data_IF_669145703454
#
_entry.id   IF_669145703454
#
_cell.length_a   1.000
_cell.length_b   1.000
_cell.length_c   1.000
_cell.angle_alpha   90.00
_cell.angle_beta   90.00
_cell.angle_gamma   90.00
#
_symmetry.space_group_name_H-M   'P 1'
#
loop_
_entity.id
_entity.type
_entity.pdbx_description
1 polymer ?
#
# COMPACT_ATOMS: atom_id res chain seq x y z
N UNK A 1 -27.18 -4.37 -7.32
CA UNK A 1 -25.49 -5.78 -7.06
C UNK A 1 -26.25 -7.11 -7.59
N UNK A 2 -25.19 -7.73 -7.60
CA UNK A 2 -25.55 -9.49 -8.65
C UNK A 2 -25.29 -10.35 -7.44
N UNK A 3 -26.64 -11.74 -7.89
CA UNK A 3 -26.46 -12.76 -6.67
C UNK A 3 -24.78 -13.13 -6.43
N UNK A 4 -24.26 -12.87 -7.05
CA UNK A 4 -22.50 -13.47 -7.02
C UNK A 4 -21.58 -12.49 -6.36
N UNK A 5 -22.22 -11.24 -6.51
CA UNK A 5 -21.59 -10.35 -4.96
C UNK A 5 -22.32 -10.66 -3.63
N UNK A 6 -23.22 -11.00 -3.91
CA UNK A 6 -24.14 -11.14 -2.38
C UNK A 6 -23.35 -12.62 -2.19
N UNK A 7 -23.07 -13.50 -2.75
CA UNK A 7 -22.60 -14.83 -2.07
C UNK A 7 -21.07 -14.73 -2.26
N UNK A 8 -20.11 -14.13 -2.80
CA UNK A 8 -18.71 -13.48 -2.30
C UNK A 8 -18.85 -12.91 -1.49
N UNK A 9 -19.42 -12.01 -0.75
CA UNK A 9 -19.12 -11.29 0.10
C UNK A 9 -19.41 -11.94 1.59
N UNK A 10 -20.83 -12.93 1.57
CA UNK A 10 -20.99 -13.81 2.77
C UNK A 10 -20.61 -14.76 2.79
N UNK A 11 -19.63 -15.35 1.79
CA UNK A 11 -18.69 -16.63 1.95
C UNK A 11 -17.26 -15.39 2.80
N UNK A 12 -16.71 -14.79 2.40
CA UNK A 12 -15.67 -13.73 2.90
C UNK A 12 -15.85 -13.59 4.31
N UNK A 13 -16.57 -13.01 4.78
CA UNK A 13 -17.37 -12.62 5.73
C UNK A 13 -17.38 -13.88 6.99
N UNK A 14 -17.58 -14.63 6.38
CA UNK A 14 -17.74 -15.99 7.26
C UNK A 14 -15.86 -16.63 7.74
N UNK A 15 -14.89 -16.37 6.89
CA UNK A 15 -13.72 -16.73 7.07
C UNK A 15 -13.14 -15.29 7.57
N UNK A 16 -13.41 -15.08 8.44
CA UNK A 16 -12.53 -14.27 9.42
C UNK A 16 -11.26 -14.08 9.80
N UNK A 17 -10.90 -15.44 9.84
CA UNK A 17 -9.50 -16.19 9.95
C UNK A 17 -8.27 -15.40 8.85
N UNK A 18 -8.96 -15.43 7.51
CA UNK A 18 -8.57 -15.43 6.35
C UNK A 18 -8.68 -13.84 5.62
N UNK A 19 -9.17 -12.81 6.41
CA UNK A 19 -8.43 -11.44 5.39
C UNK A 19 -7.76 -11.15 5.87
N UNK A 20 -7.05 -10.14 4.93
CA UNK A 20 -5.46 -9.29 5.46
C UNK A 20 -6.21 -8.52 6.06
N UNK A 21 -4.98 -7.96 6.90
CA UNK A 21 -5.17 -6.90 7.94
C UNK A 21 -4.56 -5.66 7.27
N UNK A 22 -3.22 -5.85 6.58
CA UNK A 22 -2.71 -4.63 5.87
C UNK A 22 -2.93 -5.03 4.38
N UNK A 23 -3.76 -4.15 3.71
CA UNK A 23 -3.82 -3.88 2.66
C UNK A 23 -2.96 -3.13 1.86
N UNK A 24 -2.24 -3.27 0.84
CA UNK A 24 -1.67 -2.74 -0.31
C UNK A 24 -1.89 -2.00 -1.66
N UNK A 25 -2.51 -1.12 -2.26
CA UNK A 25 -2.97 -0.82 -3.50
C UNK A 25 -1.56 0.03 -4.36
N UNK A 26 -1.45 -0.73 -5.18
CA UNK A 26 0.17 0.06 -6.39
C UNK A 26 -0.54 0.42 -7.61
N UNK A 27 -0.80 1.80 -7.92
CA UNK A 27 -1.37 2.04 -9.02
C UNK A 27 -0.22 3.56 -9.68
N UNK A 28 -0.40 3.85 -10.52
CA UNK A 28 0.41 5.17 -11.57
C UNK A 28 -0.42 5.94 -11.59
N UNK A 29 0.35 7.42 -11.79
CA UNK A 29 0.06 8.57 -11.85
C UNK A 29 -0.83 8.60 -13.15
N UNK A 30 -0.93 8.35 -14.12
CA UNK A 30 -1.85 7.67 -15.22
C UNK A 30 -3.27 7.41 -14.48
N UNK A 31 -3.38 6.33 -13.89
CA UNK A 31 -4.14 6.07 -12.66
C UNK A 31 -5.45 7.19 -12.42
N UNK A 32 -4.62 7.71 -11.17
CA UNK A 32 -5.14 8.76 -10.74
C UNK A 32 -5.82 9.77 -11.99
N UNK A 33 -5.33 10.78 -13.00
CA UNK A 33 -5.17 11.79 -14.21
C UNK A 33 -6.23 11.11 -14.68
N UNK A 34 -7.19 10.15 -14.42
CA UNK A 34 -8.09 10.09 -15.44
C UNK A 34 -9.42 9.98 -14.58
N UNK A 35 -10.69 10.68 -15.57
CA UNK A 35 -11.92 10.85 -14.62
C UNK A 35 -12.71 9.65 -13.54
N UNK A 36 -13.38 9.90 -12.66
CA UNK A 36 -13.15 8.83 -11.63
C UNK A 36 -12.63 8.15 -10.57
N UNK A 37 -11.45 8.59 -11.55
CA UNK A 37 -9.85 7.31 -10.50
C UNK A 37 -9.93 7.61 -8.77
N UNK A 38 -10.41 8.57 -8.60
CA UNK A 38 -10.25 9.26 -7.08
C UNK A 38 -11.74 8.48 -6.58
N UNK A 39 -12.80 8.56 -6.97
CA UNK A 39 -14.10 7.99 -6.72
C UNK A 39 -14.25 6.83 -6.20
N UNK A 40 -12.73 5.96 -6.97
CA UNK A 40 -13.32 4.90 -7.24
C UNK A 40 -11.85 4.41 -6.19
N UNK A 41 -10.69 5.16 -5.78
CA UNK A 41 -9.84 4.98 -4.28
C UNK A 41 -10.73 5.03 -2.85
N UNK A 42 -11.76 6.41 -3.06
CA UNK A 42 -12.50 6.54 -2.01
C UNK A 42 -13.39 4.90 -2.04
N UNK A 43 -13.93 4.56 -2.87
CA UNK A 43 -14.97 3.47 -2.33
C UNK A 43 -13.62 2.24 -2.16
N UNK A 44 -12.74 1.92 -2.83
CA UNK A 44 -11.60 1.41 -2.18
C UNK A 44 -11.29 0.92 -1.12
N UNK A 45 -10.77 2.45 -0.31
CA UNK A 45 -10.47 2.32 0.97
C UNK A 45 -11.86 1.97 2.22
N UNK A 46 -13.21 2.56 1.48
CA UNK A 46 -14.61 1.98 2.11
C UNK A 46 -14.27 -0.17 2.05
N UNK A 47 -13.98 -0.35 1.12
CA UNK A 47 -14.02 -1.72 0.71
C UNK A 47 -13.03 -2.87 1.48
N UNK A 48 -11.96 -2.02 1.64
CA UNK A 48 -10.61 -2.68 2.28
C UNK A 48 -10.98 -2.56 3.98
N UNK A 49 -11.89 -1.44 4.68
CA UNK A 49 -12.12 -1.41 5.73
C UNK A 49 -13.10 -2.15 6.51
N UNK A 50 -14.60 -2.03 5.61
CA UNK A 50 -15.49 -3.37 5.51
C UNK A 50 -15.08 -4.69 5.24
N UNK A 51 -14.28 -5.08 5.17
CA UNK A 51 -13.57 -6.42 4.87
C UNK A 51 -12.12 -6.87 5.84
N UNK A 52 -12.68 -6.02 6.95
CA UNK A 52 -11.63 -6.37 8.21
C UNK A 52 -9.98 -5.78 8.29
N UNK A 53 -9.36 -5.26 6.96
CA UNK A 53 -8.43 -4.17 7.02
C UNK A 53 -7.81 -3.29 7.74
N UNK A 54 -6.98 -3.04 8.46
CA UNK A 54 -7.14 -2.29 9.60
C UNK A 54 -6.26 -1.11 9.14
N UNK A 55 -5.21 -1.42 8.08
CA UNK A 55 -3.88 -0.31 7.59
C UNK A 55 -4.55 -0.71 5.77
N UNK A 56 -4.42 0.48 5.10
CA UNK A 56 -4.68 0.52 3.81
C UNK A 56 -3.25 1.73 3.18
N UNK A 57 -2.67 1.08 2.81
CA UNK A 57 -1.79 1.68 1.94
C UNK A 57 -1.84 1.78 0.27
N UNK A 58 -1.73 2.74 -0.28
CA UNK A 58 -1.61 2.84 -1.55
C UNK A 58 -0.55 3.48 -2.31
N UNK A 59 0.04 3.15 -3.00
CA UNK A 59 1.70 3.41 -4.10
C UNK A 59 0.73 3.96 -5.01
N UNK A 60 1.55 5.40 -5.63
CA UNK A 60 0.80 6.23 -6.80
C UNK A 60 2.61 5.99 -7.21
N UNK A 61 2.94 5.05 -8.07
CA UNK A 61 3.85 5.01 -8.99
C UNK A 61 3.89 6.55 -10.20
N UNK A 62 5.10 7.44 -9.69
CA UNK A 62 5.26 8.60 -10.83
C UNK A 62 6.62 8.89 -11.26
N UNK A 63 6.58 9.07 -12.48
CA UNK A 63 7.27 9.26 -13.94
C UNK A 63 7.97 10.92 -13.75
N UNK A 64 6.72 11.43 -13.67
CA UNK A 64 7.21 12.89 -13.55
C UNK A 64 6.84 13.82 -12.24
N UNK A 65 7.77 13.95 -11.74
CA UNK A 65 8.05 14.22 -10.28
C UNK A 65 7.61 15.92 -10.44
N UNK A 66 6.79 16.63 -11.52
CA UNK A 66 6.33 17.64 -11.80
C UNK A 66 4.62 17.52 -10.93
N UNK A 67 4.36 16.37 -11.31
CA UNK A 67 2.57 16.26 -11.05
C UNK A 67 2.66 15.76 -9.55
N UNK A 68 3.54 15.62 -8.90
CA UNK A 68 3.45 15.37 -7.57
C UNK A 68 2.46 16.68 -6.41
N UNK A 69 3.06 18.07 -6.58
CA UNK A 69 1.93 18.79 -6.24
C UNK A 69 0.80 18.70 -6.39
N UNK A 70 0.04 18.17 -7.67
CA UNK A 70 -1.16 18.14 -8.48
C UNK A 70 -1.74 16.91 -7.25
N UNK A 71 -1.46 15.97 -7.82
CA UNK A 71 -1.33 14.43 -7.34
C UNK A 71 -1.68 14.68 -5.22
N UNK A 72 -1.15 15.46 -5.20
CA UNK A 72 -1.31 15.44 -3.49
C UNK A 72 -2.03 16.46 -3.42
N UNK A 73 -2.32 17.80 -3.73
CA UNK A 73 -3.77 18.83 -3.48
C UNK A 73 -5.31 17.52 -3.94
N UNK A 74 -5.15 17.09 -4.97
CA UNK A 74 -6.32 16.36 -5.21
C UNK A 74 -6.50 14.59 -4.36
N UNK A 75 -5.51 14.19 -3.53
CA UNK A 75 -5.50 13.82 -2.35
C UNK A 75 -5.92 13.82 -1.20
N UNK A 76 -5.83 15.00 -0.81
CA UNK A 76 -6.62 15.81 0.24
C UNK A 76 -7.83 15.82 0.02
N UNK A 77 -8.44 16.23 -1.01
CA UNK A 77 -9.66 16.08 -1.19
C UNK A 77 -10.45 15.44 -0.75
N UNK A 78 -10.40 13.95 -0.90
CA UNK A 78 -10.99 12.69 -1.23
C UNK A 78 -11.39 12.46 0.04
N UNK A 79 -12.70 11.72 0.08
CA UNK A 79 -13.38 10.98 1.41
C UNK A 79 -12.92 10.18 1.66
N UNK A 80 -12.28 9.75 2.76
CA UNK A 80 -11.89 8.59 3.67
C UNK A 80 -11.88 8.23 5.05
N UNK A 81 -12.48 7.15 5.04
CA UNK A 81 -13.25 6.82 6.74
C UNK A 81 -12.81 6.58 7.16
N UNK A 82 -11.05 7.01 7.49
CA UNK A 82 -10.33 7.01 8.43
C UNK A 82 -9.15 8.04 7.89
N UNK A 83 -8.38 9.07 9.07
CA UNK A 83 -7.11 9.75 9.14
C UNK A 83 -6.46 9.10 8.15
N UNK A 84 -5.78 9.68 7.54
CA UNK A 84 -4.60 10.00 6.08
C UNK A 84 -3.33 10.51 6.61
N UNK A 85 -2.22 9.79 5.89
CA UNK A 85 -0.96 10.54 5.71
C UNK A 85 -0.49 10.20 4.52
N UNK A 86 -0.28 11.13 3.75
CA UNK A 86 0.45 11.51 2.58
C UNK A 86 1.92 11.65 2.51
N UNK A 87 3.00 10.64 2.08
CA UNK A 87 4.26 10.74 2.20
C UNK A 87 5.34 10.62 0.62
N UNK A 88 5.78 11.91 0.48
CA UNK A 88 6.41 12.10 -0.68
C UNK A 88 8.04 12.29 -0.47
N UNK A 89 8.73 12.25 -1.23
CA UNK A 89 10.36 12.97 -1.23
C UNK A 89 10.88 13.86 -0.21
N UNK A 90 9.79 15.02 -0.94
CA UNK A 90 10.03 15.96 0.00
C UNK A 90 9.02 16.37 1.39
N UNK A 91 8.53 15.58 1.85
CA UNK A 91 7.94 15.38 3.15
C UNK A 91 8.14 13.90 3.59
N UNK A 92 9.11 13.29 4.42
CA UNK A 92 9.90 12.04 4.76
C UNK A 92 9.50 11.85 6.37
N UNK A 93 7.99 11.84 6.10
CA UNK A 93 7.68 11.60 7.86
C UNK A 93 6.87 10.22 7.73
N UNK A 94 7.36 9.23 8.95
CA UNK A 94 6.99 7.61 9.19
C UNK A 94 5.42 7.74 9.21
N UNK A 95 4.70 6.84 8.00
CA UNK A 95 2.84 6.94 8.50
C UNK A 95 2.52 6.01 8.80
N UNK A 96 1.72 6.35 10.31
CA UNK A 96 1.48 6.03 11.22
C UNK A 96 -0.10 5.86 11.20
N UNK A 97 -1.00 6.55 10.10
CA UNK A 97 -2.36 6.58 9.90
C UNK A 97 -2.59 5.37 9.48
N UNK A 98 -4.20 4.86 9.42
CA UNK A 98 -4.96 3.85 9.25
C UNK A 98 -4.63 3.71 7.54
N UNK A 99 -4.77 5.03 6.75
CA UNK A 99 -4.69 5.16 5.29
C UNK A 99 -3.25 6.06 5.22
N UNK A 100 -2.30 5.34 4.35
CA UNK A 100 -1.23 5.78 4.06
C UNK A 100 -0.93 6.04 2.26
N UNK A 101 -0.80 6.83 1.60
CA UNK A 101 -0.27 7.48 0.94
C UNK A 101 1.25 7.76 0.11
N UNK A 102 1.99 6.75 -0.75
CA UNK A 102 3.30 6.99 -1.09
C UNK A 102 2.83 7.80 -2.11
N UNK A 103 3.32 8.62 -2.71
CA UNK A 103 3.30 9.43 -4.13
C UNK A 103 5.06 9.50 -4.45
N UNK A 104 5.15 8.89 -5.50
CA UNK A 104 6.80 8.47 -5.82
C UNK A 104 7.81 7.97 -4.99
N UNK A 105 7.41 7.61 -3.75
CA UNK A 105 8.12 7.29 -3.14
C UNK A 105 8.39 5.59 -3.54
N UNK A 106 9.40 5.50 -4.03
CA UNK A 106 9.87 4.05 -4.23
C UNK A 106 10.40 3.21 -2.71
N UNK A 107 10.25 2.23 -3.07
CA UNK A 107 10.84 1.42 -1.63
C UNK A 107 12.54 1.53 -2.08
N UNK A 108 13.10 1.97 -2.85
CA UNK A 108 14.98 2.03 -2.85
C UNK A 108 14.80 2.94 -2.80
N UNK A 109 14.37 3.80 -2.60
CA UNK A 109 14.43 5.50 -2.50
C UNK A 109 14.28 5.38 -0.81
N UNK A 110 13.13 4.70 -0.47
CA UNK A 110 12.85 4.87 0.92
C UNK A 110 14.28 4.25 1.46
N UNK A 111 14.39 2.82 1.47
CA UNK A 111 15.68 2.05 1.40
C UNK A 111 16.74 3.10 2.37
N UNK A 112 17.02 3.73 0.96
CA UNK A 112 18.58 4.45 1.03
C UNK A 112 18.66 5.43 1.87
N UNK A 113 17.41 5.94 2.13
CA UNK A 113 17.07 7.44 3.05
C UNK A 113 17.45 6.42 4.44
N UNK A 114 16.96 5.61 4.97
CA UNK A 114 17.11 4.67 5.87
C UNK A 114 18.76 4.45 6.03
N UNK A 115 19.09 3.81 5.46
CA UNK A 115 20.48 4.11 5.52
C UNK A 115 21.62 4.92 5.66
N UNK A 116 21.03 6.13 4.86
CA UNK A 116 21.74 7.59 5.50
C UNK A 116 21.59 7.90 6.17
N UNK A 117 20.21 7.80 7.00
CA UNK A 117 20.16 8.22 8.29
C UNK A 117 20.51 7.69 9.26
N UNK A 118 20.80 6.41 9.22
CA UNK A 118 21.50 5.34 9.86
C UNK A 118 23.35 5.51 10.06
N UNK A 119 23.63 5.85 8.68
CA UNK A 119 25.35 6.13 8.61
C UNK A 119 25.41 7.68 9.43
N UNK A 120 24.30 8.53 9.56
CA UNK A 120 24.76 9.81 10.20
C UNK A 120 24.78 9.57 11.81
N UNK A 121 23.46 8.77 12.01
CA UNK A 121 23.65 8.58 13.39
C UNK A 121 25.30 7.40 13.75
N UNK A 122 25.62 6.74 12.98
CA UNK A 122 26.75 6.54 13.51
C UNK A 122 28.13 7.15 13.40
N UNK A 123 28.01 8.58 12.40
CA UNK A 123 29.18 9.51 12.58
C UNK A 123 29.09 10.28 13.51
N UNK A 124 27.98 10.61 14.41
CA UNK A 124 27.41 11.22 15.02
C UNK A 124 27.99 10.68 16.42
N UNK A 125 28.47 9.57 16.61
CA UNK A 125 28.57 8.61 17.50
C UNK A 125 27.61 8.09 18.94
N UNK A 126 26.09 8.38 17.91
CA UNK A 126 24.64 8.15 18.69
C UNK A 126 24.62 6.47 18.10
N UNK A 127 24.75 5.95 17.50
CA UNK A 127 24.36 4.84 17.02
C UNK A 127 25.71 3.75 16.97
N UNK A 128 26.13 2.46 17.49
CA UNK A 128 27.18 1.77 17.03
C UNK A 128 26.92 0.77 16.13
N UNK A 129 27.94 0.76 15.00
CA UNK A 129 27.68 -0.50 13.99
C UNK A 129 27.70 -1.72 14.54
N UNK A 130 27.81 -2.02 15.90
CA UNK A 130 27.85 -3.52 16.56
C UNK A 130 26.06 -3.60 16.71
N UNK A 131 25.55 -2.68 16.81
CA UNK A 131 24.25 -2.60 17.21
C UNK A 131 23.09 -2.39 16.33
N UNK A 132 23.45 -1.98 14.44
CA UNK A 132 22.60 -2.15 13.58
C UNK A 132 22.08 -3.38 13.46
N UNK A 133 20.98 -3.93 13.43
CA UNK A 133 19.74 -5.01 13.53
C UNK A 133 18.57 -4.54 12.40
N UNK A 134 18.24 -5.48 12.04
CA UNK A 134 16.44 -5.78 11.30
C UNK A 134 15.51 -4.26 11.65
N UNK A 135 15.38 -4.51 12.99
CA UNK A 135 14.88 -3.40 13.36
C UNK A 135 14.98 -2.36 13.39
N UNK A 136 16.64 -1.63 13.13
CA UNK A 136 17.20 -0.23 12.99
C UNK A 136 17.08 0.39 11.92
N UNK A 137 16.58 -0.73 10.61
CA UNK A 137 16.17 0.08 9.74
C UNK A 137 14.69 -0.03 9.47
N UNK A 138 13.94 -0.87 10.40
CA UNK A 138 12.21 -0.74 10.72
C UNK A 138 12.10 0.58 10.82
N UNK A 139 12.83 0.87 12.04
CA UNK A 139 12.46 2.16 12.82
C UNK A 139 12.67 3.31 11.62
N UNK A 140 13.24 3.17 10.62
CA UNK A 140 13.86 4.45 9.61
C UNK A 140 13.28 4.25 8.60
N UNK A 141 12.01 3.49 8.55
CA UNK A 141 11.16 3.46 7.02
C UNK A 141 10.51 3.94 7.09
N UNK A 142 9.53 4.80 6.06
CA UNK A 142 8.38 5.73 5.81
C UNK A 142 7.09 4.98 6.23
N UNK A 143 7.41 3.65 5.85
CA UNK A 143 6.03 2.87 5.97
C UNK A 143 6.19 1.52 6.88
N UNK A 144 5.95 1.54 8.12
CA UNK A 144 6.69 0.48 8.62
C UNK A 144 5.98 -0.85 9.25
N UNK A 145 4.78 -0.83 8.29
CA UNK A 145 3.91 -2.01 8.59
C UNK A 145 3.85 -3.11 7.41
N UNK A 146 4.50 -4.26 7.60
CA UNK A 146 4.21 -5.40 6.66
C UNK A 146 2.90 -5.61 6.02
N UNK A 147 2.89 -5.60 4.34
CA UNK A 147 1.80 -6.04 3.85
C UNK A 147 0.97 -7.40 3.71
N UNK A 148 -0.13 -7.49 4.57
CA UNK A 148 -0.66 -9.19 4.18
C UNK A 148 -0.88 -9.24 2.80
N UNK A 149 -1.57 -8.18 1.70
CA UNK A 149 -1.71 -8.43 0.57
C UNK A 149 -1.50 -7.07 -0.36
N UNK A 150 -0.70 -6.95 -1.49
CA UNK A 150 -0.32 -5.89 -2.07
C UNK A 150 -1.12 -6.76 -3.74
N UNK A 151 -2.04 -5.50 -3.70
CA UNK A 151 -2.92 -5.29 -5.38
C UNK A 151 -1.80 -4.61 -6.26
N UNK A 152 -1.78 -4.51 -7.37
CA UNK A 152 -1.54 -3.60 -8.52
C UNK A 152 -2.64 -4.63 -9.80
N UNK A 153 -2.66 -2.87 -10.15
CA UNK A 153 -3.89 -3.18 -11.37
C UNK A 153 -3.17 -2.21 -12.98
N UNK A 154 -3.20 -3.07 -13.62
CA UNK A 154 -2.95 -2.68 -15.02
C UNK A 154 -1.90 -3.61 -15.00
N UNK A 155 -1.63 -3.82 -16.34
CA UNK A 155 -0.28 -4.78 -17.17
C UNK A 155 1.31 -3.83 -17.16
N UNK A 156 1.60 -3.40 -16.13
CA UNK A 156 2.90 -2.76 -16.16
C UNK A 156 3.68 -3.19 -15.31
N UNK A 157 4.77 -3.08 -15.06
CA UNK A 157 5.90 -3.84 -14.42
C UNK A 157 5.67 -3.38 -13.07
N UNK A 158 6.08 -4.13 -12.46
CA UNK A 158 6.45 -4.11 -11.10
C UNK A 158 6.71 -3.23 -10.39
N UNK A 159 6.50 -1.81 -9.99
CA UNK A 159 6.86 -0.73 -8.88
C UNK A 159 7.96 -1.66 -7.85
N UNK A 160 8.67 -0.28 -7.62
CA UNK A 160 9.81 -0.55 -6.36
C UNK A 160 9.33 -0.49 -5.30
N UNK A 161 7.40 -0.50 -4.70
CA UNK A 161 7.02 -0.03 -3.69
C UNK A 161 7.31 -1.33 -2.60
N UNK A 162 7.58 -0.78 -1.28
CA UNK A 162 7.58 -1.24 -0.06
C UNK A 162 8.46 -2.76 -0.79
N UNK A 163 10.17 -2.54 -0.97
CA UNK A 163 10.46 -3.91 -1.21
C UNK A 163 11.29 -4.89 -0.21
N UNK A 164 10.99 -4.19 1.55
CA UNK A 164 11.80 -4.12 2.49
C UNK A 164 10.09 -4.81 3.22
N UNK A 165 9.19 -4.41 3.26
CA UNK A 165 8.39 -4.91 3.81
C UNK A 165 7.60 -6.17 3.43
N UNK A 166 7.34 -5.90 1.85
CA UNK A 166 6.53 -7.05 1.15
C UNK A 166 7.29 -8.17 0.92
N UNK A 167 8.27 -8.89 1.44
CA UNK A 167 8.91 -10.05 1.42
C UNK A 167 8.31 -11.30 1.58
N UNK A 168 7.45 -11.06 2.11
CA UNK A 168 6.20 -12.55 3.11
C UNK A 168 4.91 -11.79 2.24
N UNK A 169 4.79 -10.69 1.76
CA UNK A 169 3.35 -10.55 1.46
C UNK A 169 2.70 -11.74 0.20
N UNK A 170 1.86 -11.32 0.40
CA UNK A 170 1.04 -12.40 -1.04
C UNK A 170 0.57 -11.02 -2.11
N UNK A 171 0.93 -11.51 -3.42
CA UNK A 171 0.58 -10.42 -4.57
C UNK A 171 -0.69 -11.06 -5.30
N UNK A 172 -1.08 -10.18 -5.81
CA UNK A 172 -2.11 -9.96 -6.24
C UNK A 172 -1.90 -9.03 -8.04
N UNK A 173 -2.02 -9.33 -8.92
CA UNK A 173 -1.92 -8.69 -9.79
C UNK A 173 -3.43 -8.79 -10.98
N UNK A 174 -3.82 -7.94 -11.52
CA UNK A 174 -4.96 -7.88 -12.36
C UNK A 174 -4.41 -7.32 -13.53
N UNK A 175 -4.87 -7.26 -14.89
CA UNK A 175 -5.24 -6.85 -16.03
C UNK A 175 -6.38 -5.65 -15.94
N UNK A 176 -6.92 -5.76 -14.87
CA UNK A 176 -8.11 -4.62 -14.91
C UNK A 176 -7.65 -3.12 -14.90
N UNK A 177 -7.86 -2.05 -15.60
CA UNK A 177 -7.51 -1.08 -15.27
C UNK A 177 -8.08 -0.01 -14.31
N UNK A 178 -7.28 0.44 -13.44
CA UNK A 178 -7.93 1.25 -12.59
C UNK A 178 -9.41 1.64 -12.44
N UNK A 179 -9.52 2.87 -13.56
CA UNK A 179 -10.90 3.18 -13.77
C UNK A 179 -11.92 2.12 -13.89
N UNK A 180 -11.96 0.82 -14.11
CA UNK A 180 -12.93 0.01 -14.33
C UNK A 180 -13.00 -0.88 -13.02
N UNK A 181 -11.61 -0.66 -12.30
CA UNK A 181 -11.85 -1.70 -10.70
C UNK A 181 -12.93 -1.27 -9.55
N UNK A 182 -13.62 -2.34 -9.73
CA UNK A 182 -14.99 -2.40 -8.69
C UNK A 182 -14.99 -3.14 -8.00
N UNK A 183 -15.92 -3.05 -6.75
CA UNK A 183 -15.82 -4.13 -5.25
C UNK A 183 -15.62 -5.67 -5.84
N UNK A 184 -16.21 -6.00 -6.97
CA UNK A 184 -15.81 -7.79 -7.07
C UNK A 184 -14.67 -7.59 -7.84
N UNK A 185 -14.08 -7.09 -8.09
CA UNK A 185 -12.26 -7.29 -8.15
C UNK A 185 -11.52 -7.41 -6.86
N UNK A 186 -11.72 -6.67 -5.64
CA UNK A 186 -11.28 -5.95 -5.00
C UNK A 186 -11.70 -7.72 -4.59
N UNK A 187 -12.79 -8.09 -4.51
CA UNK A 187 -13.32 -9.22 -3.86
C UNK A 187 -12.81 -10.91 -4.26
N UNK A 188 -12.06 -10.25 -5.32
CA UNK A 188 -11.48 -11.52 -6.08
C UNK A 188 -10.24 -11.88 -5.08
N UNK A 189 -9.24 -10.55 -5.46
CA UNK A 189 -8.15 -10.30 -5.15
C UNK A 189 -8.70 -10.95 -2.97
N UNK A 190 -9.25 -10.53 -2.29
CA UNK A 190 -9.23 -11.53 -1.05
C UNK A 190 -9.17 -12.79 -1.37
N UNK A 191 -10.33 -13.15 -2.11
CA UNK A 191 -10.72 -14.93 -2.16
C UNK A 191 -9.27 -15.38 -2.93
N UNK A 192 -8.46 -14.77 -3.90
CA UNK A 192 -7.63 -15.51 -4.07
C UNK A 192 -6.42 -15.50 -2.81
N UNK A 193 -6.62 -14.34 -2.09
CA UNK A 193 -5.51 -14.41 -0.70
C UNK A 193 -5.92 -15.48 -0.04
N UNK A 194 -7.10 -15.62 0.73
CA UNK A 194 -7.76 -16.48 1.19
C UNK A 194 -7.26 -18.32 1.34
N UNK A 195 -7.58 -18.13 -0.57
CA UNK A 195 -6.74 -19.39 -1.41
C UNK A 195 -5.32 -19.79 -0.88
N UNK A 196 -4.56 -19.19 -0.53
CA UNK A 196 -3.39 -19.40 -0.66
C UNK A 196 -2.94 -19.95 0.94
N UNK A 197 -2.77 -21.51 1.16
CA UNK A 197 -1.80 -21.62 2.28
C UNK A 197 -0.83 -21.00 2.79
N UNK A 198 -0.46 -19.69 3.59
CA UNK A 198 0.40 -19.49 4.26
C UNK A 198 1.16 -20.81 5.13
N UNK A 199 2.28 -20.84 4.16
CA UNK A 199 3.47 -21.34 4.34
C UNK A 199 4.85 -19.81 4.86
N UNK A 200 4.20 -19.91 6.37
CA UNK A 200 5.44 -18.87 6.94
C UNK A 200 6.58 -19.89 6.83
N UNK A 201 7.67 -19.33 5.87
CA UNK A 201 8.83 -20.78 5.93
C UNK A 201 9.50 -20.33 7.21
N UNK A 202 9.92 -21.81 7.55
CA UNK A 202 10.50 -22.17 8.84
C UNK A 202 11.54 -21.52 9.17
#
# INVERSE_FOLDING_TARGET
MGLYDQYLSFRIRHLQEATPRHVVLVITESDLLINQSYSTLEQFFRWAFDYGAEVVSVYVSVLDSAIIPTLDRELYRIQTPHEITICKPSHFSRAETPIRIGIGLGGKYEFLEAVKSICIDVSNGLLSTKKISKTTIEERLVFPAEPDLVIKTGGERLSDFMIWQSVYSELYFTDINWRDFRKRDYLRALRDYASRKRRFGN
#
